data_IF_601854814235
#
_entry.id   IF_601854814235
#
_cell.length_a   1.000
_cell.length_b   1.000
_cell.length_c   1.000
_cell.angle_alpha   90.00
_cell.angle_beta   90.00
_cell.angle_gamma   90.00
#
_symmetry.space_group_name_H-M   'P 1'
#
loop_
_entity.id
_entity.type
_entity.pdbx_description
1 polymer ?
#
# COMPACT_ATOMS: atom_id res chain seq x y z
N UNK A 1 -22.03 -3.30 -1.27
CA UNK A 1 -23.42 -2.83 -1.94
C UNK A 1 -23.65 -3.52 -3.19
N UNK A 2 -24.77 -4.24 -4.01
CA UNK A 2 -25.31 -5.43 -5.33
C UNK A 2 -25.69 -4.20 -5.80
N UNK A 3 -25.85 -3.79 -7.23
CA UNK A 3 -26.40 -2.93 -7.85
C UNK A 3 -26.78 -4.07 -9.49
N UNK A 4 -27.95 -4.02 -10.01
CA UNK A 4 -27.93 -4.41 -11.33
C UNK A 4 -29.46 -4.35 -11.38
N UNK A 5 -29.89 -4.95 -12.24
CA UNK A 5 -31.17 -4.97 -12.96
C UNK A 5 -32.46 -6.19 -11.77
N UNK A 6 -33.37 -5.20 -11.19
CA UNK A 6 -34.21 -5.62 -9.90
C UNK A 6 -34.58 -7.25 -10.39
N UNK A 7 -35.02 -7.71 -11.65
CA UNK A 7 -35.81 -9.08 -11.85
C UNK A 7 -33.69 -9.90 -11.65
N UNK A 8 -32.75 -9.39 -11.45
CA UNK A 8 -31.39 -10.61 -10.88
C UNK A 8 -30.70 -10.22 -9.58
N UNK A 9 -31.42 -9.30 -8.80
CA UNK A 9 -31.11 -8.82 -7.29
C UNK A 9 -31.98 -9.61 -6.57
N UNK A 10 -31.78 -11.05 -6.43
CA UNK A 10 -32.10 -12.11 -5.56
C UNK A 10 -32.07 -11.57 -4.46
N UNK A 11 -32.96 -11.10 -3.44
CA UNK A 11 -32.40 -10.99 -1.75
C UNK A 11 -31.52 -12.13 -0.88
N UNK A 12 -32.06 -13.69 -1.29
CA UNK A 12 -31.88 -14.52 -0.72
C UNK A 12 -30.12 -14.82 -0.99
N UNK A 13 -30.03 -14.38 -2.28
CA UNK A 13 -28.35 -14.92 -3.04
C UNK A 13 -27.69 -13.64 -2.69
N UNK A 14 -28.20 -12.36 -2.61
CA UNK A 14 -27.62 -11.32 -1.52
C UNK A 14 -27.21 -11.88 -0.10
N UNK A 15 -28.05 -12.26 0.61
CA UNK A 15 -27.41 -12.41 2.05
C UNK A 15 -26.85 -13.87 2.32
N UNK A 16 -27.01 -14.35 1.08
CA UNK A 16 -26.32 -15.56 1.11
C UNK A 16 -24.46 -14.92 0.77
N UNK A 17 -24.39 -13.99 0.09
CA UNK A 17 -23.06 -13.52 -0.40
C UNK A 17 -22.61 -13.12 1.17
N UNK A 18 -23.45 -12.45 1.93
CA UNK A 18 -23.13 -11.58 2.90
C UNK A 18 -22.57 -12.34 4.12
N UNK A 19 -23.17 -13.42 4.18
CA UNK A 19 -22.76 -14.87 5.28
C UNK A 19 -21.33 -15.41 4.85
N UNK A 20 -21.38 -15.36 3.58
CA UNK A 20 -19.76 -16.19 2.93
C UNK A 20 -18.97 -14.95 3.20
N UNK A 21 -18.96 -13.73 3.35
CA UNK A 21 -18.06 -12.90 3.26
C UNK A 21 -17.60 -12.54 4.64
N UNK A 22 -18.52 -12.71 5.63
CA UNK A 22 -18.46 -12.80 6.62
C UNK A 22 -17.47 -13.65 7.59
N UNK A 23 -17.98 -15.18 6.96
CA UNK A 23 -16.97 -16.01 7.46
C UNK A 23 -15.85 -16.07 6.74
N UNK A 24 -15.51 -15.45 5.63
CA UNK A 24 -14.06 -15.86 5.00
C UNK A 24 -13.30 -14.74 5.84
N UNK A 25 -13.90 -13.70 6.07
CA UNK A 25 -12.95 -12.53 6.75
C UNK A 25 -13.11 -12.81 7.81
N UNK A 26 -13.93 -13.59 9.08
CA UNK A 26 -14.00 -13.60 10.22
C UNK A 26 -14.45 -12.28 10.88
N UNK A 27 -15.22 -11.17 9.74
CA UNK A 27 -15.42 -9.97 10.32
C UNK A 27 -16.40 -10.58 11.67
N UNK A 28 -16.79 -9.04 12.65
CA UNK A 28 -17.82 -9.88 13.14
C UNK A 28 -19.53 -8.89 13.26
N UNK A 29 -19.42 -8.24 11.72
CA UNK A 29 -20.22 -7.93 11.14
C UNK A 29 -20.32 -7.42 9.75
N UNK A 30 -20.87 -7.75 8.55
CA UNK A 30 -20.89 -7.12 7.80
C UNK A 30 -22.73 -6.56 7.17
N UNK A 31 -22.18 -5.38 7.07
CA UNK A 31 -22.89 -4.26 6.35
C UNK A 31 -23.42 -4.27 4.86
N UNK A 32 -24.59 -4.01 4.35
CA UNK A 32 -24.81 -3.98 2.90
C UNK A 32 -26.19 -3.99 2.67
N UNK A 33 -26.62 -3.79 1.72
CA UNK A 33 -27.80 -3.20 1.04
C UNK A 33 -27.63 -3.46 -0.58
N UNK A 34 -28.99 -3.90 -1.16
CA UNK A 34 -29.00 -3.12 -2.94
C UNK A 34 -29.39 -2.27 -3.45
N UNK A 35 -28.73 -1.61 -4.46
CA UNK A 35 -29.47 -0.55 -5.52
C UNK A 35 -29.90 -0.83 -6.76
N UNK A 36 -31.31 -1.33 -6.87
CA UNK A 36 -31.21 -1.74 -8.12
C UNK A 36 -31.32 -0.59 -9.16
N UNK A 37 -30.83 -1.16 -10.37
CA UNK A 37 -30.84 -0.08 -11.70
C UNK A 37 -31.03 -0.80 -13.04
N UNK A 38 -31.14 0.17 -14.02
CA UNK A 38 -31.80 -0.50 -15.43
C UNK A 38 -30.84 -0.75 -16.14
N UNK A 39 -29.55 -1.10 -15.47
CA UNK A 39 -28.47 -1.60 -16.33
C UNK A 39 -28.19 -3.03 -16.81
N UNK A 40 -28.06 -3.35 -18.01
CA UNK A 40 -27.83 -5.15 -18.23
C UNK A 40 -26.88 -5.46 -17.09
N UNK A 41 -26.12 -5.07 -16.50
CA UNK A 41 -24.94 -5.50 -15.42
C UNK A 41 -25.11 -5.82 -13.66
N UNK A 42 -24.71 -6.79 -13.31
CA UNK A 42 -24.86 -6.67 -12.04
C UNK A 42 -23.29 -6.99 -11.35
N UNK A 43 -23.08 -5.89 -10.11
CA UNK A 43 -22.52 -5.12 -9.95
C UNK A 43 -22.16 -5.56 -8.35
N UNK A 44 -20.85 -5.79 -7.72
CA UNK A 44 -20.56 -5.38 -6.58
C UNK A 44 -19.45 -4.05 -6.06
N UNK A 45 -19.61 -3.52 -4.78
CA UNK A 45 -19.00 -2.77 -4.19
C UNK A 45 -18.69 -2.76 -3.08
N UNK A 46 -17.79 -3.28 -2.41
CA UNK A 46 -17.18 -4.11 -0.89
C UNK A 46 -16.17 -3.08 -0.60
N UNK A 47 -16.52 -2.19 0.87
CA UNK A 47 -15.38 -1.94 1.32
C UNK A 47 -14.96 -2.51 2.28
N UNK A 48 -13.56 -2.81 2.31
CA UNK A 48 -12.87 -3.60 3.86
C UNK A 48 -12.25 -2.00 4.75
N UNK A 49 -12.82 -2.70 6.16
CA UNK A 49 -12.03 -1.35 7.43
C UNK A 49 -11.24 -1.74 8.11
N UNK A 50 -10.20 -1.49 8.72
CA UNK A 50 -9.55 -2.22 9.80
C UNK A 50 -8.70 -3.21 9.31
N UNK A 51 -8.14 -3.43 8.19
CA UNK A 51 -7.18 -4.29 7.38
C UNK A 51 -5.90 -4.01 8.34
N UNK A 52 -5.22 -5.07 8.72
CA UNK A 52 -3.90 -4.94 9.20
C UNK A 52 -2.77 -5.88 8.78
N UNK A 53 -3.39 -6.94 8.30
CA UNK A 53 -1.94 -8.09 8.08
C UNK A 53 -1.99 -7.68 6.22
N UNK A 54 -1.49 -6.98 5.99
CA UNK A 54 -1.21 -6.60 4.82
C UNK A 54 0.17 -7.02 4.15
N UNK A 55 0.77 -7.81 3.93
CA UNK A 55 2.20 -8.06 3.70
C UNK A 55 2.98 -7.58 2.72
N UNK A 56 2.38 -7.00 1.50
CA UNK A 56 2.44 -6.07 0.64
C UNK A 56 3.00 -4.68 0.93
N UNK A 57 1.68 -4.14 1.38
CA UNK A 57 2.50 -3.05 2.73
C UNK A 57 3.69 -3.16 3.58
N UNK A 58 3.84 -4.50 4.32
CA UNK A 58 5.26 -4.26 5.12
C UNK A 58 6.47 -4.52 3.83
N UNK A 59 6.39 -5.06 3.19
CA UNK A 59 6.94 -5.54 2.05
C UNK A 59 7.60 -3.60 1.13
N UNK A 60 6.43 -3.14 1.13
CA UNK A 60 6.83 -1.63 0.28
C UNK A 60 7.47 -0.82 1.82
N UNK A 61 6.76 -0.72 2.63
CA UNK A 61 7.99 -0.13 4.32
C UNK A 61 9.30 -0.73 4.67
N UNK A 62 9.53 -1.85 4.28
CA UNK A 62 11.11 -2.21 4.07
C UNK A 62 11.71 -1.93 2.99
N UNK A 63 11.22 -1.46 1.78
CA UNK A 63 12.30 -0.90 0.44
C UNK A 63 12.35 0.60 0.86
N UNK A 64 11.44 1.20 1.62
CA UNK A 64 11.53 2.14 1.93
C UNK A 64 12.40 3.23 3.19
N UNK A 65 12.86 1.72 4.46
CA UNK A 65 13.59 1.54 5.01
C UNK A 65 15.12 2.11 4.51
N UNK A 66 15.61 0.50 3.85
CA UNK A 66 16.42 -0.01 3.01
C UNK A 66 16.98 1.21 2.06
N UNK A 67 16.10 2.12 1.55
CA UNK A 67 16.14 3.04 0.66
C UNK A 67 16.79 3.95 1.39
N UNK A 68 16.33 4.49 2.89
CA UNK A 68 16.69 5.65 3.56
C UNK A 68 17.80 5.24 4.06
N UNK A 69 18.29 4.13 4.75
CA UNK A 69 19.41 3.82 5.23
C UNK A 69 21.00 4.03 4.03
N UNK A 70 20.43 3.62 3.14
CA UNK A 70 21.21 3.14 1.71
C UNK A 70 21.99 5.06 1.43
N UNK A 71 20.89 5.81 1.20
CA UNK A 71 21.29 7.74 1.20
C UNK A 71 22.18 8.07 2.54
N UNK A 72 21.91 7.52 3.51
CA UNK A 72 22.86 8.25 5.00
C UNK A 72 23.87 7.40 4.78
N UNK A 73 24.33 6.17 4.61
CA UNK A 73 25.41 5.48 4.41
C UNK A 73 25.86 6.18 3.23
N UNK A 74 25.72 6.62 2.20
CA UNK A 74 26.24 7.19 1.33
C UNK A 74 26.93 8.53 1.71
N UNK A 75 26.13 9.19 2.09
CA UNK A 75 26.49 10.63 2.81
C UNK A 75 27.46 10.99 3.60
N UNK A 76 27.38 9.64 4.63
CA UNK A 76 28.64 9.52 5.74
C UNK A 76 29.67 9.07 4.88
N UNK A 77 29.64 8.29 3.78
CA UNK A 77 31.41 8.09 3.14
C UNK A 77 31.40 8.96 2.14
N UNK A 78 30.25 10.02 1.73
CA UNK A 78 31.33 11.09 1.53
C UNK A 78 31.70 12.37 2.22
N UNK A 79 31.02 12.25 3.54
CA UNK A 79 31.74 13.52 4.18
C UNK A 79 33.13 12.59 4.44
N UNK A 80 33.29 11.27 5.02
CA UNK A 80 34.55 10.92 5.38
C UNK A 80 35.84 10.74 3.84
N UNK A 81 34.95 10.86 3.19
CA UNK A 81 36.05 11.07 2.04
C UNK A 81 36.53 12.52 1.50
N UNK A 82 35.67 13.40 1.90
CA UNK A 82 35.89 14.77 1.98
C UNK A 82 36.48 15.25 3.23
N UNK A 83 36.52 14.50 4.14
CA UNK A 83 37.86 15.22 5.35
C UNK A 83 38.69 14.32 4.80
N UNK A 84 38.91 13.29 4.19
CA UNK A 84 40.36 12.28 3.76
C UNK A 84 40.87 13.59 3.29
N UNK A 85 40.10 14.49 2.18
CA UNK A 85 41.12 14.92 0.81
C UNK A 85 41.10 16.55 1.31
N UNK A 86 40.67 16.80 2.10
CA UNK A 86 41.18 18.23 3.18
C UNK A 86 41.68 18.25 4.10
N UNK A 87 42.08 16.68 4.61
CA UNK A 87 43.38 16.40 5.74
C UNK A 87 44.89 15.92 4.95
N UNK A 88 44.29 15.76 3.68
CA UNK A 88 45.89 15.15 2.94
C UNK A 88 47.06 16.42 3.04
N UNK A 89 47.58 16.55 3.74
CA UNK A 89 48.16 17.98 4.10
C UNK A 89 49.29 17.72 3.30
N UNK A 90 49.62 17.06 2.27
CA UNK A 90 50.87 16.57 1.63
C UNK A 90 50.99 17.55 -0.20
N UNK A 91 49.68 17.78 -0.44
CA UNK A 91 49.56 18.64 -1.97
C UNK A 91 49.07 20.02 -1.41
N UNK A 92 50.72 20.96 -1.80
CA UNK A 92 50.71 22.28 -1.95
C UNK A 92 49.67 22.32 -3.41
N UNK A 93 48.66 23.22 -2.95
CA UNK A 93 47.43 24.05 -4.00
C UNK A 93 48.61 24.23 -5.33
N UNK A 94 48.59 23.97 -6.37
CA UNK A 94 49.35 24.45 -7.02
C UNK A 94 48.02 25.71 -7.60
N UNK A 95 48.48 26.93 -7.59
CA UNK A 95 47.54 27.71 -7.95
C UNK A 95 47.47 27.57 -10.02
N UNK A 96 46.01 27.31 -10.18
CA UNK A 96 45.69 27.47 -11.77
C UNK A 96 46.30 28.99 -12.15
N UNK A 97 47.35 29.44 -11.94
CA UNK A 97 47.34 30.58 -13.01
C UNK A 97 47.60 31.74 -11.67
#
# INVERSE_FOLDING_TARGET
>A
VMSGPPEHLNRKGIERGRKWLEEQTGSMEVRGGDYPVSENNVAASILLSGVHNVPRIKELQQVAIEAQDNIDDIRQQSEEQLEELVEDDEDELDPLF
#
